data_IF_565138639731
#
_entry.id   IF_565138639731
#
_cell.length_a   1.000
_cell.length_b   1.000
_cell.length_c   1.000
_cell.angle_alpha   90.00
_cell.angle_beta   90.00
_cell.angle_gamma   90.00
#
_symmetry.space_group_name_H-M   'P 1'
#
loop_
_entity.id
_entity.type
_entity.pdbx_description
1 polymer ?
#
# COMPACT_ATOMS: atom_id res chain seq x y z
N UNK A 1 -0.49 5.68 20.63
CA UNK A 1 0.39 4.38 20.95
C UNK A 1 -0.71 2.97 20.35
N UNK A 2 -0.39 3.53 19.11
CA UNK A 2 -1.13 3.25 18.08
C UNK A 2 -0.24 1.49 18.01
N UNK A 3 1.14 1.21 18.13
CA UNK A 3 2.14 0.54 17.83
C UNK A 3 1.88 -0.15 16.75
N UNK A 4 1.44 0.14 15.65
CA UNK A 4 1.30 -0.91 14.42
C UNK A 4 2.67 -1.62 14.08
N UNK A 5 2.30 -2.80 13.15
CA UNK A 5 3.05 -3.95 12.80
C UNK A 5 3.71 -3.64 11.55
N UNK A 6 2.72 -2.82 11.08
CA UNK A 6 3.33 -2.42 9.87
C UNK A 6 3.07 -0.95 9.28
N UNK A 7 3.42 -0.31 7.97
CA UNK A 7 2.48 0.37 7.45
C UNK A 7 2.23 0.16 6.16
N UNK A 8 1.00 0.26 5.30
CA UNK A 8 1.04 0.50 3.76
C UNK A 8 1.75 2.05 3.35
N UNK A 9 2.38 2.46 2.56
CA UNK A 9 2.89 3.67 1.98
C UNK A 9 3.13 3.44 0.37
N UNK A 10 2.72 4.38 -0.61
CA UNK A 10 2.04 5.24 -0.23
C UNK A 10 0.43 5.03 -0.30
N UNK A 11 -0.24 3.98 -0.64
CA UNK A 11 -1.10 3.27 -0.50
C UNK A 11 -2.14 3.70 -1.57
N UNK A 12 -3.34 2.81 -2.09
CA UNK A 12 -4.40 2.79 -2.70
C UNK A 12 -4.22 3.57 -3.80
N UNK A 13 -5.66 4.03 -4.59
CA UNK A 13 -5.11 5.03 -5.48
C UNK A 13 -4.58 6.32 -5.32
N UNK A 14 -4.16 6.35 -4.36
CA UNK A 14 -3.04 7.67 -4.50
C UNK A 14 -1.66 7.36 -5.01
N UNK A 15 -0.90 6.50 -5.32
CA UNK A 15 0.07 5.41 -5.76
C UNK A 15 -0.34 6.09 -7.27
N UNK A 16 -1.73 5.60 -7.92
CA UNK A 16 -1.79 5.49 -9.30
C UNK A 16 -2.00 7.21 -10.10
N UNK A 17 -2.41 8.22 -8.86
CA UNK A 17 -2.72 9.27 -9.35
C UNK A 17 -4.12 9.75 -9.64
N UNK A 18 -4.41 11.11 -10.23
CA UNK A 18 -5.50 11.12 -10.80
C UNK A 18 -5.69 10.74 -12.74
N UNK A 19 -4.81 10.73 -12.84
CA UNK A 19 -4.35 10.47 -14.40
C UNK A 19 -2.17 10.29 -14.75
N UNK A 20 -1.85 10.03 -15.93
CA UNK A 20 -0.35 9.68 -16.00
C UNK A 20 0.34 10.66 -15.62
N UNK A 21 -0.09 11.95 -16.06
CA UNK A 21 0.74 12.77 -15.79
C UNK A 21 1.36 13.45 -14.33
N UNK A 22 -0.23 13.40 -13.27
CA UNK A 22 -0.17 13.53 -12.10
C UNK A 22 -0.25 12.01 -11.03
N UNK A 23 0.52 10.82 -11.43
CA UNK A 23 1.12 9.43 -11.35
C UNK A 23 2.64 10.06 -10.23
N UNK A 24 1.99 9.68 -8.66
CA UNK A 24 2.99 10.25 -8.03
C UNK A 24 4.03 9.20 -8.45
N UNK A 25 5.29 9.74 -8.18
CA UNK A 25 6.83 9.08 -8.26
C UNK A 25 7.45 9.00 -7.26
N UNK A 26 8.07 8.02 -6.66
CA UNK A 26 8.65 8.10 -5.28
C UNK A 26 10.24 8.80 -5.21
N UNK A 27 10.49 8.93 -7.06
CA UNK A 27 11.76 9.86 -6.85
C UNK A 27 11.44 11.54 -6.78
N UNK A 28 10.40 11.43 -7.35
CA UNK A 28 10.03 13.16 -6.91
C UNK A 28 9.91 13.59 -5.55
N UNK A 29 9.95 12.45 -4.50
CA UNK A 29 9.84 12.61 -3.01
C UNK A 29 10.81 12.78 -2.16
N UNK A 30 11.94 12.53 -2.99
CA UNK A 30 13.07 12.66 -2.29
C UNK A 30 13.79 13.73 -2.33
N UNK A 31 14.92 14.22 -1.52
CA UNK A 31 15.89 15.58 -2.16
C UNK A 31 14.97 16.74 -0.86
N UNK A 32 15.59 18.15 -1.55
CA UNK A 32 15.19 19.18 -0.50
C UNK A 32 13.66 19.06 -0.50
N UNK A 33 12.86 18.85 0.55
CA UNK A 33 11.07 19.13 0.75
C UNK A 33 11.20 20.64 -0.09
N UNK A 34 11.18 21.37 -0.14
CA UNK A 34 10.76 22.49 -0.70
C UNK A 34 10.86 22.63 -1.89
N UNK A 35 11.57 21.86 -2.83
CA UNK A 35 11.79 21.50 -4.44
C UNK A 35 11.37 20.33 -4.60
N UNK A 36 10.67 19.21 -4.04
CA UNK A 36 9.62 18.68 -4.10
C UNK A 36 7.94 18.75 -5.04
N UNK A 37 7.81 18.00 -5.99
CA UNK A 37 6.72 18.21 -6.82
C UNK A 37 5.51 17.49 -5.99
N UNK A 38 4.87 18.64 -5.76
CA UNK A 38 3.44 18.27 -5.30
C UNK A 38 2.52 18.16 -6.59
N UNK A 39 1.41 17.22 -6.08
CA UNK A 39 0.56 16.54 -7.20
C UNK A 39 -0.90 16.75 -6.67
N UNK A 40 -2.12 16.88 -7.57
CA UNK A 40 -3.03 16.76 -7.41
C UNK A 40 -3.67 15.32 -7.06
N UNK A 41 -4.33 14.71 -6.07
CA UNK A 41 -4.82 13.45 -6.13
C UNK A 41 -6.19 13.63 -6.39
N UNK A 42 -6.86 12.39 -6.57
CA UNK A 42 -8.34 12.32 -7.08
C UNK A 42 -9.52 12.49 -5.97
N UNK A 43 -8.99 12.85 -4.88
CA UNK A 43 -9.59 13.23 -3.53
C UNK A 43 -10.05 14.58 -3.48
N UNK A 44 -9.32 15.59 -4.47
CA UNK A 44 -9.47 16.61 -4.60
C UNK A 44 -8.34 17.66 -3.57
N UNK A 45 -7.20 17.21 -2.97
CA UNK A 45 -6.42 17.60 -2.50
C UNK A 45 -4.83 17.97 -3.32
N UNK A 46 -4.71 18.78 -2.80
CA UNK A 46 -2.86 18.98 -3.46
C UNK A 46 -1.73 18.43 -2.25
N UNK A 47 -0.64 17.41 -2.64
CA UNK A 47 0.07 17.05 -1.90
C UNK A 47 1.37 18.17 -2.17
N UNK A 48 2.05 18.31 -0.90
CA UNK A 48 3.57 18.96 -0.84
C UNK A 48 4.58 18.56 -1.73
N UNK A 49 4.43 16.76 -1.67
CA UNK A 49 5.39 15.73 -1.46
C UNK A 49 6.31 15.79 -0.46
N UNK A 50 5.97 16.69 1.13
CA UNK A 50 7.19 16.79 1.76
C UNK A 50 7.13 15.58 2.59
N UNK A 51 6.01 14.89 3.12
CA UNK A 51 6.43 13.40 3.48
C UNK A 51 6.42 12.48 2.16
N UNK A 52 7.59 12.25 1.68
CA UNK A 52 8.03 11.17 0.64
C UNK A 52 8.20 9.88 1.44
N UNK A 53 9.13 9.36 0.35
CA UNK A 53 9.46 7.44 0.48
C UNK A 53 10.39 7.52 1.92
N UNK A 54 11.38 8.83 1.68
CA UNK A 54 12.83 9.10 2.92
C UNK A 54 11.78 9.17 4.54
N UNK A 55 10.92 9.91 4.79
CA UNK A 55 10.31 10.43 5.37
C UNK A 55 9.12 8.94 6.06
N UNK A 56 8.75 8.33 5.28
CA UNK A 56 8.17 6.78 5.34
C UNK A 56 9.09 5.97 5.83
N UNK A 57 10.45 5.67 5.41
CA UNK A 57 11.11 4.80 5.89
C UNK A 57 11.13 4.87 7.05
N UNK A 58 12.12 6.40 7.37
CA UNK A 58 12.33 6.73 8.55
C UNK A 58 10.98 6.44 9.58
N UNK A 59 9.79 6.99 9.57
CA UNK A 59 9.11 7.10 10.73
C UNK A 59 8.14 5.23 11.03
N UNK A 60 8.74 4.50 9.64
CA UNK A 60 8.64 3.36 10.14
C UNK A 60 9.39 2.43 11.36
N UNK A 61 11.16 3.28 11.11
CA UNK A 61 12.04 2.99 12.16
C UNK A 61 11.78 3.43 13.10
N UNK A 62 11.15 4.43 13.14
CA UNK A 62 10.98 5.19 14.88
C UNK A 62 9.73 4.84 15.00
N UNK A 63 8.61 3.69 14.83
CA UNK A 63 7.84 3.00 15.31
C UNK A 63 8.08 1.55 15.44
N UNK A 64 8.85 1.37 15.22
CA UNK A 64 9.37 -0.10 14.93
C UNK A 64 8.20 -0.86 14.38
N UNK A 65 8.03 -0.55 13.17
CA UNK A 65 6.84 -1.08 12.00
C UNK A 65 7.55 -1.10 10.83
N UNK A 66 7.17 -2.30 10.48
CA UNK A 66 7.56 -2.91 8.78
C UNK A 66 6.85 -1.93 7.85
N UNK A 67 7.95 -1.49 6.97
CA UNK A 67 7.22 -0.62 5.63
C UNK A 67 6.82 -1.73 4.54
N UNK A 68 5.54 -1.19 3.99
CA UNK A 68 5.20 -2.47 2.65
C UNK A 68 4.83 -0.84 2.05
N UNK A 69 5.89 -1.25 0.68
CA UNK A 69 5.69 0.17 -0.27
C UNK A 69 4.83 -0.42 -1.34
N UNK A 70 3.84 0.53 -1.49
CA UNK A 70 3.04 0.11 -2.65
C UNK A 70 3.66 0.53 -4.20
N UNK A 71 4.16 -0.10 -4.95
CA UNK A 71 4.81 0.70 -6.35
C UNK A 71 3.73 0.78 -7.36
N UNK A 72 3.79 1.81 -8.25
CA UNK A 72 2.95 1.98 -9.12
C UNK A 72 3.28 1.11 -10.29
N UNK A 73 2.65 -0.16 -10.82
CA UNK A 73 2.49 -1.25 -12.18
C UNK A 73 2.57 -0.31 -13.16
N UNK A 74 1.92 0.72 -13.51
CA UNK A 74 2.28 1.31 -14.61
C UNK A 74 0.27 1.51 -15.55
N UNK A 75 -0.23 1.03 -14.15
CA UNK A 75 -1.87 1.21 -14.53
C UNK A 75 -2.28 2.33 -13.40
N UNK A 76 -3.30 2.76 -14.04
CA UNK A 76 -4.60 3.59 -12.92
C UNK A 76 -5.77 4.13 -13.38
N UNK A 77 -6.62 4.15 -12.85
CA UNK A 77 -7.95 4.29 -13.12
C UNK A 77 -8.53 5.14 -14.53
N UNK A 78 -7.49 5.96 -15.47
CA UNK A 78 -8.05 6.23 -16.25
C UNK A 78 -6.53 6.28 -17.62
N UNK A 79 -5.81 5.23 -16.95
CA UNK A 79 -5.03 5.25 -17.67
C UNK A 79 -4.33 3.82 -17.53
N UNK A 80 -3.10 3.27 -18.33
CA UNK A 80 -2.85 2.01 -19.12
C UNK A 80 -1.24 2.51 -19.86
N UNK A 81 0.15 2.51 -18.81
CA UNK A 81 1.46 2.70 -19.46
C UNK A 81 1.43 1.56 -20.84
N UNK A 82 1.80 1.82 -21.96
CA UNK A 82 1.93 0.83 -23.06
C UNK A 82 3.49 -0.12 -22.74
N UNK A 83 3.43 -1.49 -22.69
CA UNK A 83 4.21 -2.42 -22.09
C UNK A 83 5.57 -1.48 -22.78
N UNK A 84 5.75 -1.64 -24.14
CA UNK A 84 7.15 -0.71 -24.05
C UNK A 84 7.94 0.44 -23.46
N UNK A 85 7.24 0.61 -22.76
CA UNK A 85 7.35 2.00 -21.95
C UNK A 85 7.46 1.59 -20.33
N UNK A 86 7.11 0.23 -20.22
CA UNK A 86 6.93 -0.49 -18.45
C UNK A 86 8.79 -0.79 -17.75
N UNK A 87 9.40 -0.05 -18.88
CA UNK A 87 11.26 -0.18 -18.10
C UNK A 87 11.46 0.55 -16.90
N UNK A 88 10.90 1.77 -17.68
CA UNK A 88 11.14 3.00 -16.54
C UNK A 88 10.44 2.71 -15.08
N UNK A 89 9.25 1.96 -15.27
CA UNK A 89 8.31 1.81 -13.92
C UNK A 89 8.83 0.30 -13.11
N UNK A 90 9.67 -0.71 -13.90
CA UNK A 90 10.13 -1.71 -13.28
C UNK A 90 11.39 -1.29 -12.51
N UNK A 91 12.45 -0.68 -13.52
CA UNK A 91 13.28 0.48 -12.92
C UNK A 91 13.41 1.01 -11.63
N UNK A 92 12.35 2.03 -11.33
CA UNK A 92 11.57 2.65 -10.22
C UNK A 92 11.69 1.54 -9.26
N UNK A 93 10.83 0.79 -9.09
CA UNK A 93 10.86 -0.78 -8.00
C UNK A 93 12.24 -0.90 -7.34
N UNK A 94 13.21 -1.40 -8.78
CA UNK A 94 14.35 -1.51 -8.25
C UNK A 94 15.41 -0.81 -7.90
N UNK A 95 15.63 0.96 -8.04
CA UNK A 95 16.02 2.23 -7.55
C UNK A 95 15.57 2.32 -6.16
N UNK A 96 13.91 2.19 -5.82
CA UNK A 96 13.55 2.38 -4.73
C UNK A 96 13.84 1.21 -3.71
N UNK A 97 13.86 -0.26 -4.09
CA UNK A 97 14.53 -0.86 -2.95
C UNK A 97 16.46 -0.87 -3.11
N UNK A 98 17.51 -0.31 -3.95
CA UNK A 98 18.63 0.15 -3.85
C UNK A 98 18.54 1.11 -2.55
N UNK A 99 17.20 2.29 -2.86
CA UNK A 99 17.42 3.36 -2.15
C UNK A 99 17.65 3.26 -0.79
N UNK A 100 16.34 2.17 -0.13
CA UNK A 100 16.35 1.73 1.40
C UNK A 100 17.29 0.64 1.82
N UNK A 101 17.78 -0.36 0.64
CA UNK A 101 18.55 -1.47 1.51
C UNK A 101 19.74 -1.03 0.79
N UNK A 102 20.45 -0.66 -0.14
CA UNK A 102 21.81 -0.52 -0.79
C UNK A 102 22.64 -0.26 0.11
N UNK A 103 23.73 0.12 -0.61
CA UNK A 103 24.76 0.66 0.22
C UNK A 103 25.32 1.91 -0.23
N UNK A 104 26.04 2.41 0.95
CA UNK A 104 25.72 4.29 0.17
C UNK A 104 27.12 4.06 -0.96
N UNK A 105 27.86 2.98 -1.67
CA UNK A 105 28.45 3.04 -2.80
C UNK A 105 28.07 2.97 -3.55
N UNK A 106 26.47 2.58 -3.69
CA UNK A 106 25.78 2.64 -4.88
C UNK A 106 24.88 4.03 -4.75
N UNK A 107 24.21 4.28 -6.34
CA UNK A 107 24.12 5.15 -6.76
C UNK A 107 22.72 5.80 -5.76
N UNK A 108 21.86 5.23 -5.12
CA UNK A 108 20.63 5.56 -4.99
C UNK A 108 20.74 5.41 -3.00
N UNK A 109 21.71 4.48 -2.53
CA UNK A 109 21.94 4.32 -1.58
C UNK A 109 22.97 5.65 -0.94
N UNK A 110 23.62 6.05 -1.59
CA UNK A 110 24.19 7.71 -1.84
C UNK A 110 23.33 8.42 -1.48
N UNK A 111 22.46 9.02 -2.04
CA UNK A 111 21.22 9.39 -2.28
C UNK A 111 20.69 9.48 -0.58
N UNK A 112 19.83 7.92 -0.08
CA UNK A 112 19.74 8.26 0.71
C UNK A 112 21.26 8.75 2.32
N UNK A 113 22.14 8.34 1.96
CA UNK A 113 23.00 8.71 3.09
C UNK A 113 23.02 10.28 2.88
N UNK A 114 22.84 10.69 1.81
CA UNK A 114 22.98 12.13 1.77
C UNK A 114 21.68 12.81 2.33
N UNK A 115 20.63 12.21 2.37
CA UNK A 115 19.13 12.75 3.03
C UNK A 115 19.63 12.59 4.74
N UNK A 116 20.69 11.83 5.43
CA UNK A 116 21.06 12.20 6.72
C UNK A 116 20.55 10.67 7.15
N UNK A 117 20.58 9.39 6.50
CA UNK A 117 20.42 8.35 7.08
C UNK A 117 21.27 7.07 6.15
N UNK A 118 22.95 6.93 6.73
CA UNK A 118 23.61 6.11 5.78
C UNK A 118 23.30 4.29 5.84
N UNK A 119 22.44 4.12 7.16
CA UNK A 119 22.53 2.68 7.20
C UNK A 119 21.08 2.44 5.98
N UNK A 120 21.57 1.30 6.06
CA UNK A 120 19.92 0.50 5.12
C UNK A 120 18.86 0.87 6.13
N UNK A 121 17.14 0.92 5.37
CA UNK A 121 16.15 1.14 5.85
C UNK A 121 15.71 -0.70 5.79
N UNK A 122 14.72 -0.75 6.26
CA UNK A 122 14.17 -2.45 6.56
C UNK A 122 13.50 -1.95 5.24
N UNK A 123 12.97 -2.96 4.19
CA UNK A 123 12.27 -2.56 3.02
C UNK A 123 12.04 -4.29 2.62
N UNK A 124 11.03 -5.01 3.48
CA UNK A 124 11.10 -6.78 3.05
C UNK A 124 9.58 -6.41 2.22
N UNK A 125 8.85 -5.70 2.13
CA UNK A 125 7.57 -5.93 1.62
C UNK A 125 7.25 -4.52 0.71
N UNK A 126 6.92 -5.26 -1.01
CA UNK A 126 6.57 -4.48 -2.02
C UNK A 126 5.26 -4.87 -2.89
N UNK A 127 4.14 -4.01 -2.65
CA UNK A 127 2.94 -4.19 -3.21
C UNK A 127 3.09 -3.74 -5.02
N UNK A 128 2.40 -4.36 -5.74
CA UNK A 128 2.61 -4.19 -6.47
C UNK A 128 1.50 -3.82 -7.87
N UNK A 129 1.28 -2.51 -8.04
CA UNK A 129 -0.04 -1.95 -7.87
C UNK A 129 -0.90 -1.27 -6.79
N UNK A 130 -2.30 -1.33 -7.41
CA UNK A 130 -3.20 -1.03 -6.47
C UNK A 130 -4.65 -1.63 -7.39
N UNK A 131 -5.02 -2.17 -6.90
CA UNK A 131 -6.51 -2.49 -7.37
C UNK A 131 -6.76 -2.67 -8.85
N UNK A 132 -5.58 -3.71 -9.54
CA UNK A 132 -5.25 -4.04 -10.32
C UNK A 132 -6.11 -4.87 -10.85
N UNK A 133 -6.02 -5.88 -12.18
CA UNK A 133 -6.71 -6.80 -12.03
C UNK A 133 -6.62 -7.17 -13.85
N UNK A 134 -6.99 -8.27 -14.19
CA UNK A 134 -7.42 -8.86 -15.44
C UNK A 134 -5.78 -9.02 -16.17
N UNK A 135 -5.79 -9.81 -17.52
CA UNK A 135 -4.62 -10.07 -18.03
C UNK A 135 -3.96 -8.92 -18.47
N UNK A 136 -3.63 -7.50 -18.37
CA UNK A 136 -3.34 -6.58 -18.31
C UNK A 136 -1.99 -6.68 -17.02
N UNK A 137 -2.99 -6.67 -15.96
CA UNK A 137 -2.09 -6.96 -14.80
C UNK A 137 -1.61 -7.98 -14.70
N UNK A 138 -1.64 -9.14 -14.67
CA UNK A 138 -0.62 -10.10 -15.01
C UNK A 138 0.84 -10.16 -15.71
N UNK A 139 0.01 -9.37 -17.05
CA UNK A 139 1.51 -9.08 -17.33
C UNK A 139 2.21 -8.36 -16.82
N UNK A 140 1.83 -7.51 -16.40
CA UNK A 140 3.00 -6.32 -15.97
C UNK A 140 3.90 -6.83 -14.24
N UNK A 141 2.60 -7.70 -13.35
CA UNK A 141 2.66 -8.12 -12.64
C UNK A 141 4.46 -9.18 -12.64
N UNK A 142 4.47 -9.86 -13.75
CA UNK A 142 5.13 -10.83 -14.12
C UNK A 142 6.66 -10.20 -14.56
N UNK A 143 7.16 -8.97 -15.01
CA UNK A 143 7.63 -8.32 -15.36
C UNK A 143 8.45 -7.88 -14.14
N UNK A 144 7.22 -6.99 -13.22
CA UNK A 144 8.19 -6.68 -11.87
C UNK A 144 8.57 -7.84 -10.75
N UNK A 145 7.66 -8.89 -11.02
CA UNK A 145 8.39 -10.24 -10.41
C UNK A 145 9.95 -10.49 -10.59
N UNK A 146 9.66 -10.86 -12.22
CA UNK A 146 10.90 -11.40 -12.08
C UNK A 146 12.06 -10.23 -12.15
N UNK A 147 11.99 -9.15 -12.43
CA UNK A 147 13.35 -8.12 -12.54
C UNK A 147 13.70 -8.16 -10.92
N UNK A 148 12.55 -8.12 -9.52
CA UNK A 148 12.62 -7.66 -8.26
C UNK A 148 13.18 -8.98 -7.70
N UNK A 149 12.80 -10.00 -8.31
CA UNK A 149 13.02 -11.07 -7.46
C UNK A 149 14.53 -11.84 -8.24
N UNK A 150 14.62 -11.67 -9.24
CA UNK A 150 16.34 -11.84 -9.80
C UNK A 150 17.33 -11.19 -8.90
N UNK A 151 16.71 -9.80 -8.43
CA UNK A 151 18.01 -8.93 -7.79
C UNK A 151 17.64 -9.08 -6.33
N UNK A 152 16.56 -9.32 -5.78
CA UNK A 152 16.18 -9.41 -4.23
C UNK A 152 15.30 -10.55 -3.83
N UNK A 153 15.77 -11.27 -3.83
CA UNK A 153 15.17 -13.19 -3.75
C UNK A 153 14.18 -12.47 -2.87
N UNK A 154 14.90 -12.17 -1.79
CA UNK A 154 14.32 -12.36 -0.05
C UNK A 154 13.17 -11.05 -0.01
N UNK A 155 12.59 -10.31 -0.93
CA UNK A 155 12.07 -9.04 -1.19
C UNK A 155 10.26 -9.95 -0.73
N UNK A 156 9.57 -9.84 -0.54
CA UNK A 156 8.25 -10.69 -0.30
C UNK A 156 7.05 -9.11 -1.37
N UNK A 157 6.64 -10.25 -2.34
CA UNK A 157 5.52 -9.43 -3.42
C UNK A 157 4.12 -9.91 -3.27
N UNK A 158 3.75 -8.72 -2.62
CA UNK A 158 2.26 -8.84 -2.79
C UNK A 158 1.59 -7.73 -3.68
N UNK A 159 0.95 -8.93 -4.22
CA UNK A 159 -0.02 -8.83 -5.76
C UNK A 159 -1.46 -8.63 -5.09
N UNK A 160 -2.03 -7.61 -6.34
CA UNK A 160 -3.66 -7.19 -6.06
C UNK A 160 -4.41 -8.27 -6.25
N UNK A 161 -5.97 -8.62 -5.29
CA UNK A 161 -6.47 -9.67 -5.76
C UNK A 161 -7.67 -9.09 -6.33
N UNK A 162 -8.18 -9.04 -7.66
CA UNK A 162 -9.33 -7.83 -7.82
C UNK A 162 -9.99 -8.62 -8.96
N UNK A 163 -11.31 -8.15 -8.60
CA UNK A 163 -12.28 -8.31 -9.56
C UNK A 163 -12.43 -10.35 -9.67
N UNK A 164 -12.00 -10.53 -8.26
CA UNK A 164 -12.09 -11.72 -8.24
C UNK A 164 -10.63 -12.76 -8.63
N UNK A 165 -9.93 -12.21 -9.09
CA UNK A 165 -8.55 -12.88 -9.70
C UNK A 165 -7.06 -12.43 -9.49
N UNK A 166 -6.12 -13.22 -9.45
CA UNK A 166 -4.60 -12.90 -9.19
C UNK A 166 -4.00 -13.42 -10.33
N UNK A 167 -2.90 -12.67 -10.41
CA UNK A 167 -1.99 -13.01 -11.24
C UNK A 167 -1.76 -14.60 -11.66
N UNK A 168 -1.96 -15.53 -12.66
CA UNK A 168 -1.23 -16.72 -12.49
C UNK A 168 -0.17 -16.69 -13.59
N UNK A 169 0.74 -15.58 -13.75
CA UNK A 169 1.79 -16.16 -14.26
C UNK A 169 3.27 -16.41 -14.23
N UNK A 170 3.22 -15.51 -12.85
CA UNK A 170 3.91 -16.07 -11.80
C UNK A 170 3.69 -16.32 -10.50
N UNK A 171 4.39 -17.12 -9.38
CA UNK A 171 3.90 -17.40 -7.65
C UNK A 171 3.40 -16.03 -7.02
N UNK A 172 2.05 -15.90 -6.80
CA UNK A 172 1.96 -14.84 -5.42
C UNK A 172 2.25 -15.66 -4.33
N UNK A 173 3.03 -14.78 -3.77
CA UNK A 173 3.23 -14.91 -2.19
C UNK A 173 2.41 -14.77 -1.26
N UNK A 174 2.13 -13.36 -1.27
CA UNK A 174 0.59 -12.61 -0.78
C UNK A 174 0.05 -12.18 -1.53
N UNK A 175 -1.45 -12.24 -1.34
CA UNK A 175 -2.53 -11.49 -1.90
C UNK A 175 -3.09 -10.32 -1.38
N UNK A 176 -3.22 -9.21 -1.87
CA UNK A 176 -4.25 -7.66 -1.11
C UNK A 176 -5.77 -8.05 -1.82
N UNK A 177 -6.25 -8.08 -0.84
CA UNK A 177 -7.76 -7.99 -0.74
C UNK A 177 -8.58 -7.05 0.18
N UNK A 178 -9.35 -6.12 -0.45
CA UNK A 178 -10.11 -4.90 -0.32
C UNK A 178 -11.98 -5.48 -0.23
N UNK A 179 -12.06 -4.69 1.07
CA UNK A 179 -13.48 -4.90 1.29
C UNK A 179 -14.25 -3.76 1.91
N UNK A 180 -15.01 -3.10 0.94
CA UNK A 180 -16.05 -1.87 1.38
C UNK A 180 -17.53 -2.35 1.34
N UNK A 181 -17.87 -2.82 2.01
CA UNK A 181 -19.32 -3.43 2.75
C UNK A 181 -20.03 -2.58 3.17
N UNK A 182 -21.36 -2.83 3.38
CA UNK A 182 -22.26 -2.56 4.75
C UNK A 182 -22.41 -3.47 5.96
N UNK A 183 -22.74 -3.40 7.39
CA UNK A 183 -22.40 -3.71 8.11
C UNK A 183 -22.83 -5.24 8.08
N UNK A 184 -23.46 -5.67 7.02
CA UNK A 184 -24.33 -7.05 7.47
C UNK A 184 -23.69 -7.92 6.73
N UNK A 185 -22.90 -7.10 5.58
CA UNK A 185 -21.76 -8.30 4.83
C UNK A 185 -20.40 -8.47 5.60
N UNK A 186 -19.77 -7.43 6.42
CA UNK A 186 -18.91 -7.63 7.33
C UNK A 186 -19.49 -8.80 8.49
N UNK A 187 -20.57 -8.47 9.55
CA UNK A 187 -20.65 -9.47 9.97
C UNK A 187 -20.92 -11.12 8.67
N UNK A 188 -21.41 -10.99 7.95
CA UNK A 188 -21.45 -12.34 6.60
C UNK A 188 -20.35 -12.77 7.09
N UNK A 189 -19.28 -12.30 6.69
CA UNK A 189 -17.89 -12.48 6.49
C UNK A 189 -16.53 -12.43 7.93
N UNK A 190 -17.56 -12.88 8.47
CA UNK A 190 -16.43 -13.22 9.86
C UNK A 190 -16.14 -14.34 10.33
N UNK A 191 -16.59 -15.44 8.76
CA UNK A 191 -15.73 -16.97 9.27
C UNK A 191 -15.61 -17.31 7.43
N UNK A 192 -15.33 -16.64 6.55
CA UNK A 192 -15.07 -16.80 5.50
C UNK A 192 -13.59 -17.19 5.33
N UNK A 193 -12.81 -16.63 6.06
CA UNK A 193 -11.52 -17.59 5.92
C UNK A 193 -11.27 -18.43 6.61
N UNK A 194 -12.08 -19.16 7.27
CA UNK A 194 -11.83 -20.60 7.81
C UNK A 194 -11.91 -21.94 6.45
N UNK A 195 -13.16 -20.96 5.47
CA UNK A 195 -13.25 -22.08 4.04
C UNK A 195 -12.31 -21.50 2.83
N UNK A 196 -10.90 -21.11 3.57
CA UNK A 196 -10.13 -20.46 1.99
C UNK A 196 -9.21 -21.72 1.91
N UNK A 197 -8.41 -22.07 0.41
CA UNK A 197 -8.01 -22.83 0.26
C UNK A 197 -6.36 -22.31 0.96
N UNK A 198 -6.01 -23.44 2.19
CA UNK A 198 -4.81 -23.01 2.81
C UNK A 198 -3.04 -23.13 1.71
N UNK A 199 -3.65 -23.54 0.77
CA UNK A 199 -2.28 -23.98 -0.44
C UNK A 199 -2.37 -22.60 -1.47
N UNK A 200 -3.38 -22.03 -1.30
CA UNK A 200 -3.10 -20.82 -1.90
C UNK A 200 -2.25 -19.66 -1.75
N UNK A 201 -1.63 -18.55 -2.53
CA UNK A 201 -1.14 -17.26 -1.40
C UNK A 201 -2.01 -16.66 -0.03
N UNK A 202 -0.51 -16.69 1.00
CA UNK A 202 -1.21 -15.39 1.85
C UNK A 202 -1.96 -14.68 1.72
N UNK A 203 -2.69 -14.49 2.53
CA UNK A 203 -3.51 -12.86 2.64
C UNK A 203 -3.44 -11.77 3.59
N UNK A 204 -3.17 -10.71 2.73
CA UNK A 204 -3.41 -9.39 3.36
C UNK A 204 -4.71 -8.53 2.88
N UNK A 205 -5.42 -8.40 4.00
CA UNK A 205 -6.15 -7.34 3.86
C UNK A 205 -6.18 -6.11 3.83
N UNK A 206 -5.69 -5.10 2.71
CA UNK A 206 -5.00 -4.12 2.59
C UNK A 206 -5.81 -2.61 2.34
N UNK A 207 -7.44 -2.98 2.73
CA UNK A 207 -8.23 -1.86 3.05
C UNK A 207 -9.39 -2.57 3.35
N UNK A 208 -10.02 -2.07 4.10
CA UNK A 208 -11.50 -2.33 4.72
C UNK A 208 -12.05 -1.27 5.33
N UNK A 209 -13.15 -1.03 5.34
CA UNK A 209 -14.17 -0.27 6.17
C UNK A 209 -15.43 -0.56 5.63
N UNK A 210 -16.49 -0.60 6.81
CA UNK A 210 -17.79 -0.57 6.81
C UNK A 210 -18.63 1.14 5.93
N UNK A 211 -18.46 0.79 4.88
CA UNK A 211 -18.82 2.60 3.90
C UNK A 211 -20.65 2.20 3.99
N UNK A 212 -21.07 1.62 3.78
CA UNK A 212 -22.54 1.70 3.36
C UNK A 212 -23.50 1.89 4.84
N UNK A 213 -24.05 2.92 5.34
CA UNK A 213 -25.10 3.39 6.32
C UNK A 213 -23.93 3.86 7.34
N UNK A 214 -22.72 3.79 7.25
CA UNK A 214 -21.78 4.31 8.31
C UNK A 214 -21.81 5.46 8.99
N UNK A 215 -21.69 6.63 7.36
CA UNK A 215 -21.51 8.22 7.69
C UNK A 215 -20.58 8.44 8.16
N UNK A 216 -20.17 8.79 9.06
CA UNK A 216 -18.57 9.19 9.83
C UNK A 216 -18.23 8.20 10.55
N UNK A 217 -18.80 7.06 10.43
CA UNK A 217 -18.80 5.94 11.83
C UNK A 217 -19.77 5.93 12.58
N UNK A 218 -20.17 4.62 13.16
CA UNK A 218 -20.79 4.22 14.04
C UNK A 218 -20.93 2.87 15.18
N UNK A 219 -21.51 2.95 15.88
CA UNK A 219 -21.04 1.78 16.72
C UNK A 219 -21.49 0.18 16.27
N UNK A 220 -22.67 0.39 15.10
CA UNK A 220 -22.97 -1.09 14.48
C UNK A 220 -21.88 -1.20 13.37
N UNK A 221 -21.40 -0.44 12.64
CA UNK A 221 -20.03 -0.39 11.79
C UNK A 221 -18.95 -0.83 12.74
N UNK A 222 -18.61 -0.25 13.81
CA UNK A 222 -17.44 -0.71 14.29
C UNK A 222 -17.40 -1.97 15.03
N UNK A 223 -19.01 -2.74 15.60
CA UNK A 223 -19.14 -4.03 15.88
C UNK A 223 -18.77 -5.34 14.88
N UNK A 224 -19.29 -4.58 13.51
CA UNK A 224 -19.19 -5.81 12.54
C UNK A 224 -18.02 -5.96 12.13
N UNK A 225 -17.01 -4.58 11.85
CA UNK A 225 -15.53 -4.78 11.83
C UNK A 225 -14.81 -5.66 12.34
N UNK A 226 -15.27 -5.14 13.78
CA UNK A 226 -14.87 -5.90 14.90
C UNK A 226 -15.01 -7.60 14.83
N UNK A 227 -15.83 -8.33 14.61
CA UNK A 227 -16.57 -9.25 13.98
C UNK A 227 -15.24 -9.83 13.14
N UNK A 228 -15.54 -8.83 12.11
CA UNK A 228 -14.81 -9.35 10.78
C UNK A 228 -13.26 -9.68 11.53
N UNK A 229 -12.37 -9.06 12.04
CA UNK A 229 -11.62 -8.76 12.65
C UNK A 229 -10.94 -10.29 13.20
N UNK A 230 -11.87 -10.97 14.21
CA UNK A 230 -11.74 -11.93 15.17
C UNK A 230 -11.51 -12.84 13.84
N UNK A 231 -12.21 -12.87 12.73
CA UNK A 231 -12.03 -13.56 11.50
C UNK A 231 -10.90 -13.96 11.38
N UNK A 232 -10.46 -12.74 11.18
CA UNK A 232 -8.81 -12.52 10.52
C UNK A 232 -7.65 -13.14 11.43
N UNK A 233 -8.26 -12.59 12.82
CA UNK A 233 -7.49 -13.32 13.73
C UNK A 233 -7.40 -14.90 14.23
N UNK A 234 -8.38 -15.72 13.69
CA UNK A 234 -8.86 -17.21 14.23
C UNK A 234 -7.85 -17.70 12.83
N UNK A 235 -7.63 -17.01 11.78
CA UNK A 235 -7.21 -17.47 10.81
C UNK A 235 -5.78 -16.67 10.16
N UNK A 236 -5.05 -16.86 11.35
CA UNK A 236 -3.29 -15.83 10.97
C UNK A 236 -2.62 -17.10 10.90
N UNK A 237 -3.04 -18.17 10.79
CA UNK A 237 -2.16 -19.03 9.57
C UNK A 237 -2.44 -18.75 8.40
N UNK A 238 -2.92 -17.55 8.20
CA UNK A 238 -3.18 -17.45 6.64
C UNK A 238 -3.20 -16.10 6.37
N UNK A 239 -3.95 -15.52 7.21
CA UNK A 239 -4.60 -13.79 6.94
C UNK A 239 -3.19 -13.34 7.71
N UNK A 240 -2.26 -13.02 6.78
CA UNK A 240 -0.90 -12.40 7.67
C UNK A 240 -0.58 -10.87 8.07
N UNK A 241 -1.45 -10.47 7.24
CA UNK A 241 -1.81 -8.92 7.45
C UNK A 241 -3.15 -8.20 7.58
N UNK A 242 -3.62 -6.84 8.20
CA UNK A 242 -4.70 -6.10 7.74
C UNK A 242 -4.52 -4.94 7.79
N UNK A 243 -5.14 -3.94 7.36
CA UNK A 243 -5.05 -2.73 7.66
C UNK A 243 -6.19 -1.91 7.34
N UNK A 244 -6.75 -0.87 8.37
CA UNK A 244 -7.96 -0.36 8.05
C UNK A 244 -7.63 1.15 6.75
N UNK A 245 -9.02 1.27 5.94
CA UNK A 245 -8.32 2.21 5.17
C UNK A 245 -9.70 3.30 5.04
N UNK A 246 -9.66 4.63 5.01
CA UNK A 246 -8.45 5.13 5.86
C UNK A 246 -8.44 5.22 7.55
N UNK A 247 -6.95 4.87 7.70
CA UNK A 247 -6.91 4.81 9.35
C UNK A 247 -6.95 6.18 9.96
N UNK A 248 -6.53 7.84 9.20
CA UNK A 248 -6.21 8.61 10.07
C UNK A 248 -6.81 9.76 9.22
N UNK A 249 -7.49 10.68 9.74
CA UNK A 249 -8.04 11.80 9.17
C UNK A 249 -8.29 13.09 9.99
N UNK A 250 -7.63 14.55 9.64
CA UNK A 250 -7.96 15.63 10.16
C UNK A 250 -9.63 15.85 9.57
N UNK A 251 -10.27 16.48 10.71
CA UNK A 251 -11.82 17.02 10.50
C UNK A 251 -11.79 18.09 9.99
N UNK A 252 -10.85 19.05 9.51
CA UNK A 252 -11.03 20.25 8.52
C UNK A 252 -10.61 19.73 7.12
N UNK A 253 -10.67 18.63 6.96
CA UNK A 253 -9.81 17.94 5.64
C UNK A 253 -10.17 16.51 4.68
N UNK A 254 -11.39 16.34 5.23
CA UNK A 254 -11.99 15.41 4.98
C UNK A 254 -12.54 14.88 3.83
N UNK A 255 -12.11 14.05 2.77
CA UNK A 255 -13.08 13.97 1.58
C UNK A 255 -13.35 12.21 1.48
N UNK A 256 -13.31 11.44 2.72
CA UNK A 256 -13.50 10.14 2.58
C UNK A 256 -14.34 9.90 3.86
N UNK A 257 -15.61 9.10 4.05
CA UNK A 257 -15.80 8.45 5.21
C UNK A 257 -16.26 6.79 4.79
N UNK A 258 -15.99 6.05 6.26
CA UNK A 258 -15.54 6.43 7.54
C UNK A 258 -14.08 6.74 6.94
N UNK A 259 -13.67 6.99 8.81
CA UNK A 259 -12.21 7.12 9.16
C UNK A 259 -12.15 6.70 10.08
N UNK A 260 -10.42 5.64 10.58
CA UNK A 260 -10.89 5.06 11.89
C UNK A 260 -10.53 6.06 13.30
N UNK A 261 -9.44 6.87 12.83
CA UNK A 261 -9.13 7.75 14.02
C UNK A 261 -8.97 9.38 12.96
N UNK A 262 -10.07 10.17 13.94
CA UNK A 262 -10.09 11.58 13.65
C UNK A 262 -9.03 12.23 14.92
N UNK A 263 -8.16 12.82 13.88
CA UNK A 263 -7.06 13.65 14.91
C UNK A 263 -6.67 15.11 15.10
N UNK A 264 -6.95 15.77 15.41
CA UNK A 264 -6.30 17.34 15.62
C UNK A 264 -5.11 17.53 16.43
N UNK A 265 -4.53 18.37 15.84
CA UNK A 265 -2.94 18.85 16.78
C UNK A 265 -2.98 18.33 17.91
N UNK A 266 -2.70 17.24 18.15
CA UNK A 266 -2.62 16.36 19.62
C UNK A 266 -4.33 15.39 20.10
N UNK A 267 -4.94 15.84 20.05
CA UNK A 267 -6.82 14.85 19.97
C UNK A 267 -6.69 14.01 19.30
N UNK A 268 -7.18 13.09 19.43
CA UNK A 268 -7.71 11.71 19.00
C UNK A 268 -8.91 11.26 19.30
N UNK A 269 -9.57 11.01 18.51
CA UNK A 269 -11.38 10.79 18.40
C UNK A 269 -11.55 9.21 17.86
#
# INVERSE_FOLDING_TARGET
ALKPAFVRFPGGCFVEGSDLANAPRWKDSIGEPAQRRGVPNRWGYQTSGAFGVHEFLQWCEDLGAEPLYVINCGMGHGYTVPMNRMKEWVQDALDLVEYARGPVSSKWGAMRAAAGHPAPFELNYMEIGNENGGPEYAERYALFHDALKAKYPDLHLVANYWEGEIPRTRPVEIQDEHYYLDTLGFLGMADHYQRVDRKGPLVYVGEYAVINGAGTGNLSAALAEAAFLTGLEANGDHVVMASYAPLLVHPAWKAWNPNAIVFDQGRSY
#
